data_IF_416894717039
#
_entry.id   IF_416894717039
#
_cell.length_a   1.000
_cell.length_b   1.000
_cell.length_c   1.000
_cell.angle_alpha   90.00
_cell.angle_beta   90.00
_cell.angle_gamma   90.00
#
_symmetry.space_group_name_H-M   'P 1'
#
loop_
_entity.id
_entity.type
_entity.pdbx_description
1 polymer ?
#
# COMPACT_ATOMS: atom_id res chain seq x y z
N UNK A 1 19.62 5.44 22.31
CA UNK A 1 19.80 5.98 21.07
C UNK A 1 19.20 7.37 21.55
N UNK A 2 19.69 8.51 21.58
CA UNK A 2 18.88 9.69 21.27
C UNK A 2 17.63 9.52 20.38
N UNK A 3 16.76 9.58 20.27
CA UNK A 3 15.69 9.17 19.17
C UNK A 3 15.69 10.93 18.59
N UNK A 4 16.47 11.37 17.26
CA UNK A 4 16.65 12.31 16.41
C UNK A 4 15.18 13.21 16.89
N UNK A 5 15.44 14.67 17.12
CA UNK A 5 13.92 15.20 16.96
C UNK A 5 13.49 15.64 16.00
N UNK A 6 12.45 15.45 14.84
CA UNK A 6 12.37 15.64 13.69
C UNK A 6 11.08 16.97 13.64
N UNK A 7 11.07 17.31 12.64
CA UNK A 7 9.58 18.35 12.69
C UNK A 7 8.23 16.95 11.82
N UNK A 8 7.38 16.99 13.18
CA UNK A 8 6.68 16.26 13.32
C UNK A 8 5.07 17.08 12.39
N UNK A 9 4.99 18.19 12.18
CA UNK A 9 3.54 18.88 10.79
C UNK A 9 4.87 19.82 10.10
N UNK A 10 3.66 19.88 9.42
CA UNK A 10 4.52 20.56 7.97
C UNK A 10 4.87 22.29 7.96
N UNK A 11 3.92 22.70 9.51
CA UNK A 11 4.29 23.96 10.01
C UNK A 11 5.58 24.41 10.81
N UNK A 12 6.04 23.36 11.07
CA UNK A 12 7.41 22.97 12.23
C UNK A 12 8.72 22.76 11.13
N UNK A 13 8.88 22.61 9.59
CA UNK A 13 9.33 22.60 8.74
C UNK A 13 10.15 23.87 8.48
N UNK A 14 11.84 23.82 8.76
CA UNK A 14 12.13 24.72 8.63
C UNK A 14 13.59 24.52 7.39
N UNK A 15 14.17 25.45 6.52
CA UNK A 15 15.76 25.18 5.86
C UNK A 15 17.10 24.93 6.95
N UNK A 16 16.88 24.96 7.82
CA UNK A 16 17.75 24.62 8.73
C UNK A 16 17.99 23.14 8.94
N UNK A 17 16.61 23.09 9.09
CA UNK A 17 16.55 21.23 9.24
C UNK A 17 17.05 20.58 8.18
N UNK A 18 16.19 21.00 7.11
CA UNK A 18 16.88 20.70 5.64
C UNK A 18 18.18 20.58 5.60
N UNK A 19 18.85 21.52 6.12
CA UNK A 19 20.24 21.93 5.90
C UNK A 19 21.25 20.50 6.49
N UNK A 20 21.25 20.75 7.60
CA UNK A 20 21.28 19.83 8.60
C UNK A 20 21.24 18.18 8.19
N UNK A 21 20.10 17.71 7.46
CA UNK A 21 19.64 16.85 7.11
C UNK A 21 20.32 16.21 5.86
N UNK A 22 20.18 17.12 4.76
CA UNK A 22 21.09 16.81 3.13
C UNK A 22 22.65 16.94 3.54
N UNK A 23 22.89 17.88 4.27
CA UNK A 23 24.76 17.48 4.74
C UNK A 23 24.98 16.28 5.29
N UNK A 24 24.27 15.81 6.29
CA UNK A 24 24.78 14.67 6.87
C UNK A 24 24.65 13.28 6.01
N UNK A 25 23.22 13.54 4.97
CA UNK A 25 23.40 12.29 3.90
C UNK A 25 23.97 12.25 2.59
N UNK A 26 24.86 14.03 2.70
CA UNK A 26 25.50 13.94 1.40
C UNK A 26 25.31 14.30 -0.06
N UNK A 27 23.86 14.94 0.61
CA UNK A 27 22.96 15.15 -0.38
C UNK A 27 23.29 16.74 -1.05
N UNK A 28 24.17 17.68 0.09
CA UNK A 28 24.31 18.90 -1.03
C UNK A 28 25.86 18.80 -0.04
N UNK A 29 27.00 20.09 -0.89
CA UNK A 29 27.87 19.83 -0.15
C UNK A 29 28.25 20.68 0.98
N UNK A 30 28.77 20.71 1.86
CA UNK A 30 28.65 21.57 2.98
C UNK A 30 28.57 23.26 2.68
N UNK A 31 29.46 23.51 1.54
CA UNK A 31 29.42 24.92 1.66
C UNK A 31 28.05 25.23 0.88
N UNK A 32 27.02 24.33 0.62
CA UNK A 32 25.58 24.77 0.01
C UNK A 32 25.02 24.37 1.17
N UNK A 33 23.41 25.29 0.80
CA UNK A 33 22.78 25.36 1.75
C UNK A 33 21.24 25.39 0.39
N UNK A 34 19.94 24.55 1.79
CA UNK A 34 18.62 25.34 1.21
C UNK A 34 18.52 26.36 1.76
N UNK A 35 17.82 27.76 0.93
CA UNK A 35 18.14 29.43 1.67
C UNK A 35 16.81 29.52 2.12
N UNK A 36 15.58 28.66 1.38
CA UNK A 36 14.70 28.75 1.74
C UNK A 36 13.44 27.85 0.86
N UNK A 37 12.36 27.22 1.58
CA UNK A 37 11.15 26.29 1.63
C UNK A 37 10.11 26.81 0.84
N UNK A 38 9.38 26.08 0.38
CA UNK A 38 7.64 26.60 0.21
C UNK A 38 7.09 24.88 0.28
N UNK A 39 5.98 25.23 1.06
CA UNK A 39 4.99 23.87 1.73
C UNK A 39 3.70 24.23 0.65
N UNK A 40 3.14 23.27 0.27
CA UNK A 40 1.93 22.84 -0.64
C UNK A 40 1.32 21.88 -0.62
N UNK A 41 0.21 21.55 -0.09
CA UNK A 41 -0.66 20.06 -0.39
C UNK A 41 -0.63 19.49 -1.52
N UNK A 42 -0.06 18.36 -1.48
CA UNK A 42 -0.41 17.14 -2.65
C UNK A 42 -1.87 16.48 -2.17
N UNK A 43 -2.31 16.86 -3.99
CA UNK A 43 -3.89 16.78 -4.03
C UNK A 43 -5.00 17.18 -3.40
N UNK A 44 -5.95 17.12 -3.48
CA UNK A 44 -7.41 17.70 -2.90
C UNK A 44 -7.63 17.01 -2.02
N UNK A 45 -7.33 15.94 -1.69
CA UNK A 45 -8.04 15.49 -0.60
C UNK A 45 -6.66 14.66 0.65
N UNK A 46 -7.01 15.22 1.80
CA UNK A 46 -6.20 14.47 2.93
C UNK A 46 -6.58 13.33 3.35
N UNK A 47 -5.12 12.21 2.96
CA UNK A 47 -5.57 10.81 3.25
C UNK A 47 -5.99 10.57 4.65
N UNK A 48 -6.85 9.34 4.61
CA UNK A 48 -6.98 8.94 6.00
C UNK A 48 -6.62 9.04 7.01
N UNK A 49 -5.34 8.48 7.10
CA UNK A 49 -4.18 8.36 8.09
C UNK A 49 -2.97 9.48 8.17
N UNK A 50 -2.64 10.08 6.82
CA UNK A 50 -1.92 10.76 6.46
C UNK A 50 -1.87 12.05 6.29
N UNK A 51 -1.12 13.42 6.10
CA UNK A 51 -1.11 14.34 5.49
C UNK A 51 0.22 14.23 4.75
N UNK A 52 0.16 14.91 3.22
CA UNK A 52 1.30 14.65 2.35
C UNK A 52 1.67 15.94 1.68
N UNK A 53 2.78 16.25 1.98
CA UNK A 53 2.80 18.02 1.18
C UNK A 53 4.27 17.58 0.04
N UNK A 54 4.07 18.36 -0.90
CA UNK A 54 5.56 18.98 -1.95
C UNK A 54 5.81 20.34 -0.98
N UNK A 55 7.53 20.12 -0.77
CA UNK A 55 8.11 21.42 -0.31
C UNK A 55 9.18 21.79 -1.52
N UNK A 56 9.01 22.43 -1.61
CA UNK A 56 9.85 23.43 -2.83
C UNK A 56 10.96 23.82 -2.33
N UNK A 57 12.61 23.33 -2.54
CA UNK A 57 13.67 23.90 -2.17
C UNK A 57 14.45 24.99 -2.71
N UNK A 58 14.50 25.85 -2.36
CA UNK A 58 15.84 26.83 -3.18
C UNK A 58 17.37 26.78 -2.60
N UNK A 59 18.06 26.35 -3.56
CA UNK A 59 19.24 26.44 -2.83
C UNK A 59 20.66 27.84 -2.99
N UNK A 60 21.07 28.03 -2.01
CA UNK A 60 22.24 29.36 -2.37
C UNK A 60 23.10 28.84 -3.37
N UNK A 61 23.76 27.43 -4.05
CA UNK A 61 24.07 28.09 -5.30
C UNK A 61 23.55 26.63 -6.11
N UNK A 62 23.70 26.65 -7.16
CA UNK A 62 23.18 25.37 -7.82
C UNK A 62 23.53 23.98 -7.68
N UNK A 63 22.95 22.91 -7.98
CA UNK A 63 23.48 21.33 -7.46
C UNK A 63 22.47 20.66 -7.82
N UNK A 64 22.90 18.98 -7.54
CA UNK A 64 22.11 18.22 -8.56
C UNK A 64 21.16 17.51 -7.08
N UNK A 65 21.21 17.78 -5.99
CA UNK A 65 19.81 18.00 -5.31
C UNK A 65 18.24 18.36 -5.75
N UNK A 66 17.50 17.87 -5.35
CA UNK A 66 16.20 17.86 -6.03
C UNK A 66 16.08 19.51 -5.34
N UNK A 67 14.85 19.59 -6.15
CA UNK A 67 14.25 20.79 -6.09
C UNK A 67 12.83 21.19 -5.54
N UNK A 68 12.27 19.96 -5.41
CA UNK A 68 11.23 19.40 -4.59
C UNK A 68 11.33 17.90 -3.72
N UNK A 69 10.85 17.80 -2.93
CA UNK A 69 10.61 16.41 -2.22
C UNK A 69 9.16 16.51 -2.25
N UNK A 70 8.41 15.44 -1.54
CA UNK A 70 7.27 14.57 -1.03
C UNK A 70 7.48 14.47 0.56
N UNK A 71 6.93 14.53 1.14
CA UNK A 71 6.76 14.43 2.78
C UNK A 71 5.29 13.94 3.22
N UNK A 72 5.63 12.77 4.16
CA UNK A 72 4.55 12.56 4.70
C UNK A 72 4.49 12.25 6.02
N UNK A 73 3.37 12.99 6.62
CA UNK A 73 3.24 13.02 8.14
C UNK A 73 2.27 12.32 8.34
N UNK A 74 2.34 11.97 9.68
CA UNK A 74 0.44 12.10 10.75
C UNK A 74 -0.30 12.73 10.19
N UNK A 75 -1.59 12.17 10.16
CA UNK A 75 -2.92 12.77 10.12
C UNK A 75 -2.84 13.87 11.71
N UNK A 76 -3.18 15.23 11.27
CA UNK A 76 -3.14 16.04 12.00
C UNK A 76 -4.82 15.68 12.69
N UNK A 77 -5.79 14.87 12.74
CA UNK A 77 -6.81 14.31 13.44
C UNK A 77 -6.67 13.17 14.32
N UNK A 78 -6.62 13.41 15.80
CA UNK A 78 -6.31 12.48 16.49
C UNK A 78 -6.93 11.60 16.17
N UNK A 79 -7.99 11.35 15.74
CA UNK A 79 -8.96 10.29 15.39
C UNK A 79 -8.17 9.49 14.60
N UNK A 80 -7.83 9.79 13.10
CA UNK A 80 -7.25 9.32 12.36
C UNK A 80 -5.89 8.83 12.39
N UNK A 81 -5.09 9.68 13.18
CA UNK A 81 -4.04 9.84 13.68
C UNK A 81 -3.56 8.41 14.63
N UNK A 82 -4.99 8.43 14.98
CA UNK A 82 -4.82 6.63 16.00
C UNK A 82 -5.31 5.53 15.60
N UNK A 83 -6.06 5.56 14.08
CA UNK A 83 -5.80 4.20 13.91
C UNK A 83 -4.89 4.32 12.61
N UNK A 84 -3.71 5.16 12.27
CA UNK A 84 -2.74 4.94 11.94
C UNK A 84 -1.29 4.43 12.75
N UNK A 85 -1.57 4.99 14.19
CA UNK A 85 -1.09 4.16 15.40
C UNK A 85 -0.91 2.77 15.95
N UNK A 86 -2.32 2.88 15.74
CA UNK A 86 -2.54 1.23 16.46
C UNK A 86 -2.72 0.35 15.45
N UNK A 87 -2.69 0.65 13.94
CA UNK A 87 -2.23 -0.54 13.27
C UNK A 87 -0.96 -0.27 13.05
N UNK A 88 -0.06 0.06 13.32
CA UNK A 88 1.23 0.62 12.80
C UNK A 88 1.81 0.86 11.59
N UNK A 89 0.78 1.51 10.82
CA UNK A 89 1.04 2.07 9.62
C UNK A 89 2.48 2.95 9.28
N UNK A 90 2.18 3.81 10.68
CA UNK A 90 3.38 5.11 10.25
C UNK A 90 5.05 4.32 10.64
N UNK A 91 5.04 3.22 11.39
CA UNK A 91 6.19 2.63 11.69
C UNK A 91 6.67 1.56 10.53
N UNK A 92 5.76 0.97 10.40
CA UNK A 92 5.70 0.09 9.20
C UNK A 92 6.73 0.57 7.68
N UNK A 93 6.04 1.95 7.31
CA UNK A 93 6.24 2.66 6.16
C UNK A 93 7.78 3.19 6.60
N UNK A 94 8.30 3.78 7.79
CA UNK A 94 9.53 4.18 8.02
C UNK A 94 10.33 2.81 8.23
N UNK A 95 9.88 1.98 9.34
CA UNK A 95 10.85 0.35 9.09
C UNK A 95 11.15 -0.04 7.46
N UNK A 96 10.20 0.09 6.38
CA UNK A 96 10.39 -0.17 4.97
C UNK A 96 12.04 0.98 4.40
N UNK A 97 11.51 1.83 4.35
CA UNK A 97 12.55 2.71 4.06
C UNK A 97 14.01 2.57 4.99
N UNK A 98 14.06 2.62 6.00
CA UNK A 98 15.40 2.29 6.77
C UNK A 98 16.18 0.73 7.22
N UNK A 99 15.04 -0.05 6.71
CA UNK A 99 15.64 -1.63 6.69
C UNK A 99 15.33 -2.29 5.64
N UNK A 100 14.53 -2.16 4.88
CA UNK A 100 14.20 -3.09 3.65
C UNK A 100 14.18 -2.51 2.12
N UNK A 101 14.35 -1.32 1.92
CA UNK A 101 14.73 -0.89 0.59
C UNK A 101 15.62 -0.87 0.25
N UNK A 102 16.99 -0.69 1.17
CA UNK A 102 18.10 -0.74 0.69
C UNK A 102 18.56 -2.07 0.28
N UNK A 103 17.74 -2.94 0.13
CA UNK A 103 18.49 -4.63 -0.20
C UNK A 103 17.09 -4.32 -1.45
N UNK A 104 16.32 -4.23 -1.80
CA UNK A 104 15.76 -4.31 -2.88
C UNK A 104 16.14 -3.78 -3.98
N UNK A 105 16.57 -4.85 -5.51
CA UNK A 105 17.00 -3.75 -6.66
C UNK A 105 15.99 -3.47 -7.39
N UNK A 106 14.44 -3.52 -6.88
CA UNK A 106 13.40 -2.58 -7.79
C UNK A 106 13.44 -1.38 -7.66
N UNK A 107 12.73 -0.60 -8.78
CA UNK A 107 12.55 0.35 -8.78
C UNK A 107 11.30 0.98 -7.88
N UNK A 108 12.07 2.23 -6.94
CA UNK A 108 11.91 2.77 -5.63
C UNK A 108 12.03 4.06 -5.67
N UNK A 109 11.28 4.76 -5.09
CA UNK A 109 11.19 5.92 -4.79
C UNK A 109 12.46 6.28 -3.74
N UNK A 110 13.88 7.40 -4.25
CA UNK A 110 14.73 7.55 -3.08
C UNK A 110 13.81 8.19 -1.70
N UNK A 111 14.82 8.02 -0.82
CA UNK A 111 14.05 8.49 0.49
C UNK A 111 15.24 9.19 1.33
N UNK A 112 15.05 10.44 1.77
CA UNK A 112 16.15 11.21 1.92
C UNK A 112 15.91 11.40 3.79
N UNK A 113 14.63 11.16 4.13
CA UNK A 113 14.42 10.56 5.49
C UNK A 113 13.08 9.77 5.93
N UNK A 114 13.42 9.05 6.88
CA UNK A 114 12.73 8.47 7.43
C UNK A 114 12.39 8.02 9.23
N UNK A 115 11.43 8.23 9.93
CA UNK A 115 11.54 9.04 11.38
C UNK A 115 9.86 8.84 11.99
N UNK A 116 9.94 7.87 13.02
CA UNK A 116 8.52 7.64 14.15
C UNK A 116 9.09 8.00 15.01
N UNK A 117 8.39 8.78 15.86
CA UNK A 117 8.22 8.88 17.36
C UNK A 117 7.17 8.25 18.16
N UNK A 118 7.95 7.06 18.57
CA UNK A 118 6.68 6.61 19.52
C UNK A 118 6.14 7.10 20.65
N UNK A 119 6.86 8.20 21.56
CA UNK A 119 6.22 8.75 22.16
C UNK A 119 4.98 9.76 21.33
N UNK A 120 5.03 10.40 20.78
CA UNK A 120 4.11 11.61 20.40
C UNK A 120 2.92 10.53 18.88
N UNK A 121 3.49 9.86 18.91
CA UNK A 121 2.81 8.85 17.41
C UNK A 121 3.02 9.91 16.13
N UNK A 122 3.93 10.60 16.45
CA UNK A 122 4.40 11.74 15.24
C UNK A 122 5.21 10.60 14.38
N UNK A 123 5.46 10.88 13.12
CA UNK A 123 6.08 10.46 12.14
C UNK A 123 6.27 11.45 10.61
N UNK A 124 7.34 11.44 9.96
CA UNK A 124 8.01 11.85 9.10
C UNK A 124 8.58 10.64 8.22
N UNK A 125 8.00 10.89 6.79
CA UNK A 125 9.40 10.44 5.28
C UNK A 125 9.15 11.38 4.35
N UNK A 126 10.48 11.27 4.15
CA UNK A 126 10.72 12.29 2.90
C UNK A 126 11.21 11.56 1.53
N UNK A 127 10.26 11.50 0.81
CA UNK A 127 10.84 11.26 -0.62
C UNK A 127 10.72 11.57 -1.83
N UNK A 128 11.55 11.65 -2.58
CA UNK A 128 11.63 12.01 -4.40
C UNK A 128 10.17 12.37 -4.56
N UNK A 129 10.70 13.57 -5.42
CA UNK A 129 8.63 14.44 -5.57
C UNK A 129 9.05 13.71 -7.41
N UNK A 130 8.13 12.86 -7.99
CA UNK A 130 8.05 11.72 -8.91
C UNK A 130 6.28 12.36 -9.86
N UNK A 131 6.70 13.91 -9.71
CA UNK A 131 5.79 15.10 -10.39
C UNK A 131 5.86 14.71 -11.68
N UNK A 132 6.66 14.15 -12.31
CA UNK A 132 6.84 13.72 -13.86
C UNK A 132 6.44 12.59 -14.60
N UNK A 133 5.85 11.16 -13.40
CA UNK A 133 5.19 10.25 -13.77
C UNK A 133 3.85 10.10 -13.67
N UNK A 134 3.47 9.48 -13.94
CA UNK A 134 1.22 9.57 -14.02
C UNK A 134 1.23 8.21 -13.17
N UNK A 135 0.24 9.36 -11.85
CA UNK A 135 -0.61 8.22 -11.34
C UNK A 135 -1.19 7.68 -11.56
N UNK A 136 -1.31 6.28 -11.44
CA UNK A 136 -2.60 4.98 -11.70
C UNK A 136 -3.68 5.50 -11.53
N UNK A 137 -4.50 5.23 -12.08
CA UNK A 137 -6.56 5.56 -11.46
C UNK A 137 -6.90 3.87 -11.30
N UNK A 138 -7.25 3.93 -9.98
CA UNK A 138 -8.23 2.67 -9.64
C UNK A 138 -9.58 2.86 -10.17
N UNK A 139 -10.05 3.84 -10.66
CA UNK A 139 -11.31 3.65 -10.73
C UNK A 139 -11.61 3.77 -12.14
N UNK A 140 -11.09 3.87 -13.33
CA UNK A 140 -11.10 3.88 -14.73
C UNK A 140 -10.40 2.40 -15.17
N UNK A 141 -9.57 1.94 -13.79
CA UNK A 141 -9.12 0.69 -14.12
C UNK A 141 -7.63 1.17 -14.99
N UNK A 142 -7.03 -0.39 -15.28
CA UNK A 142 -5.95 -0.58 -15.71
C UNK A 142 -5.90 -1.67 -17.04
N UNK A 143 -4.73 -1.78 -17.64
CA UNK A 143 -4.50 -3.20 -18.20
C UNK A 143 -4.23 -3.75 -18.09
N UNK A 144 -3.64 -5.32 -18.57
CA UNK A 144 -3.28 -6.65 -18.25
C UNK A 144 -1.30 -6.02 -18.42
N UNK A 145 -0.63 -5.35 -19.60
CA UNK A 145 0.64 -4.56 -19.41
C UNK A 145 0.48 -3.64 -18.55
N UNK A 146 0.15 -2.90 -18.09
CA UNK A 146 0.13 -1.91 -16.99
C UNK A 146 0.19 -2.92 -15.61
N UNK A 147 -0.57 -4.09 -15.46
CA UNK A 147 -0.70 -4.99 -14.12
C UNK A 147 1.24 -6.01 -14.18
N UNK A 148 1.45 -6.07 -15.39
CA UNK A 148 2.61 -6.88 -15.58
C UNK A 148 3.60 -6.02 -15.21
N UNK A 149 3.60 -4.80 -15.34
CA UNK A 149 4.45 -3.52 -14.81
C UNK A 149 4.51 -3.38 -13.42
N UNK A 150 3.66 -3.78 -12.75
CA UNK A 150 3.08 -3.85 -10.99
C UNK A 150 3.89 -5.37 -10.55
N UNK A 151 3.72 -6.13 -11.46
CA UNK A 151 4.23 -7.59 -11.33
C UNK A 151 5.42 -7.54 -10.94
N UNK A 152 6.34 -6.91 -12.26
CA UNK A 152 7.89 -7.12 -11.90
C UNK A 152 8.22 -6.06 -11.30
N UNK A 153 7.65 -4.69 -10.57
CA UNK A 153 7.86 -4.28 -9.81
C UNK A 153 7.80 -4.90 -7.98
N UNK A 154 6.77 -5.77 -7.97
CA UNK A 154 6.61 -6.10 -6.64
C UNK A 154 7.11 -7.79 -6.63
N UNK A 155 7.42 -8.42 -7.53
CA UNK A 155 8.20 -9.86 -7.32
C UNK A 155 9.14 -10.00 -7.28
N UNK A 156 10.19 -8.99 -7.14
CA UNK A 156 11.45 -9.44 -6.75
C UNK A 156 11.58 -9.06 -5.15
N UNK A 157 10.61 -8.33 -4.34
CA UNK A 157 10.16 -8.31 -3.25
C UNK A 157 9.85 -9.35 -2.91
N UNK A 158 8.73 -10.17 -3.31
CA UNK A 158 8.38 -11.35 -3.22
C UNK A 158 9.09 -12.74 -3.15
N UNK A 159 10.06 -12.42 -4.40
CA UNK A 159 11.02 -13.42 -4.23
C UNK A 159 12.36 -13.80 -3.00
N UNK A 160 12.54 -12.44 -2.69
CA UNK A 160 13.65 -12.12 -1.70
C UNK A 160 13.33 -12.70 -0.90
N UNK A 161 12.42 -12.26 -0.17
CA UNK A 161 12.17 -12.93 1.24
C UNK A 161 10.64 -13.87 1.25
N UNK A 162 10.94 -14.44 0.44
CA UNK A 162 9.91 -16.06 -0.23
C UNK A 162 10.24 -16.96 1.34
N UNK A 163 9.69 -17.46 2.51
CA UNK A 163 9.80 -17.89 3.41
C UNK A 163 11.16 -17.66 4.37
N UNK A 164 12.08 -16.21 4.23
CA UNK A 164 13.17 -16.36 4.51
C UNK A 164 13.02 -14.84 5.12
N UNK A 165 12.10 -14.29 5.98
CA UNK A 165 12.02 -12.80 6.62
C UNK A 165 11.97 -12.98 8.22
N UNK A 166 12.23 -13.98 8.52
CA UNK A 166 12.11 -14.19 9.82
C UNK A 166 13.33 -13.38 10.86
N UNK A 167 14.19 -13.88 10.52
CA UNK A 167 15.92 -13.47 10.57
C UNK A 167 16.23 -11.98 10.31
N UNK A 168 14.74 -10.87 9.53
CA UNK A 168 15.55 -9.52 9.53
C UNK A 168 14.14 -8.87 10.09
N UNK A 169 12.66 -9.12 10.01
CA UNK A 169 11.68 -8.22 10.53
C UNK A 169 10.86 -8.80 11.32
N UNK A 170 11.01 -9.57 12.65
CA UNK A 170 10.38 -10.05 13.51
C UNK A 170 8.84 -9.04 13.86
N UNK A 171 9.52 -7.84 14.31
CA UNK A 171 8.69 -6.92 14.24
C UNK A 171 7.60 -6.57 13.71
N UNK A 172 7.52 -6.95 11.90
CA UNK A 172 6.32 -7.06 11.36
C UNK A 172 5.27 -8.12 11.49
N UNK A 173 4.04 -7.25 11.09
CA UNK A 173 2.50 -8.38 11.31
C UNK A 173 2.91 -9.25 10.40
N UNK A 174 2.46 -10.59 10.83
CA UNK A 174 1.77 -11.53 10.17
C UNK A 174 0.66 -11.81 9.68
N UNK A 175 0.38 -11.76 8.91
CA UNK A 175 -1.36 -11.82 8.82
C UNK A 175 -2.38 -12.74 9.91
N UNK A 176 -1.62 -13.89 9.53
CA UNK A 176 -2.25 -14.91 10.58
C UNK A 176 -2.04 -15.08 12.23
N UNK A 177 -0.67 -14.06 12.70
CA UNK A 177 -0.46 -13.42 13.57
C UNK A 177 -1.51 -13.22 14.78
N UNK A 178 -1.65 -13.47 15.46
CA UNK A 178 -2.58 -12.62 17.09
C UNK A 178 -3.06 -11.78 17.11
N UNK A 179 -1.15 -10.59 17.22
CA UNK A 179 -1.15 -9.42 16.87
C UNK A 179 -2.41 -8.74 16.40
N UNK A 180 -2.18 -9.24 14.52
CA UNK A 180 -2.70 -8.50 13.16
C UNK A 180 -3.93 -8.66 13.34
N UNK A 181 -4.45 -10.05 14.05
CA UNK A 181 -5.85 -9.98 14.17
C UNK A 181 -6.68 -9.66 14.95
N UNK A 182 -6.14 -9.29 16.27
CA UNK A 182 -6.22 -8.54 17.37
C UNK A 182 -6.61 -7.02 17.07
N UNK A 183 -5.98 -6.77 16.41
CA UNK A 183 -5.92 -4.79 15.60
C UNK A 183 -6.81 -4.82 14.64
N UNK A 184 -7.30 -5.64 13.68
CA UNK A 184 -7.50 -5.34 12.74
C UNK A 184 -9.38 -6.41 12.75
N UNK A 185 -9.29 -7.52 13.19
CA UNK A 185 -10.71 -7.98 13.00
C UNK A 185 -11.74 -7.49 13.53
N UNK A 186 -11.82 -6.21 14.48
CA UNK A 186 -12.33 -5.76 15.27
C UNK A 186 -13.44 -4.57 13.70
N UNK A 187 -12.04 -4.05 13.15
CA UNK A 187 -12.54 -3.06 11.77
C UNK A 187 -13.33 -3.75 11.16
N UNK A 188 -12.84 -4.79 10.59
CA UNK A 188 -13.66 -5.98 9.61
C UNK A 188 -14.92 -6.54 10.15
N UNK A 189 -15.02 -6.83 11.48
CA UNK A 189 -16.30 -7.24 11.75
C UNK A 189 -17.34 -6.09 11.93
N UNK A 190 -17.24 -5.01 12.21
CA UNK A 190 -17.46 -3.94 12.48
C UNK A 190 -18.02 -3.14 11.28
N UNK A 191 -17.59 -3.32 10.25
CA UNK A 191 -17.85 -2.49 8.41
C UNK A 191 -19.43 -3.38 7.63
N UNK A 192 -19.16 -4.20 8.33
CA UNK A 192 -20.00 -5.02 6.67
C UNK A 192 -21.74 -4.65 6.59
N UNK A 193 -22.29 -4.50 7.86
CA UNK A 193 -23.42 -3.98 8.22
C UNK A 193 -23.50 -2.24 7.39
N UNK A 194 -22.58 -1.75 7.77
CA UNK A 194 -22.54 -0.33 7.10
C UNK A 194 -22.50 -0.62 5.44
N UNK A 195 -21.62 -1.06 4.90
CA UNK A 195 -21.08 -1.88 3.55
C UNK A 195 -22.67 -2.33 2.90
N UNK A 196 -23.21 -2.90 3.50
CA UNK A 196 -24.54 -3.92 2.89
C UNK A 196 -25.84 -2.44 2.52
N UNK A 197 -25.86 -1.72 4.02
CA UNK A 197 -26.68 -0.64 4.08
C UNK A 197 -26.58 0.33 3.10
N UNK A 198 -24.97 0.81 2.38
CA UNK A 198 -24.58 1.75 2.08
C UNK A 198 -24.98 0.93 0.59
N UNK A 199 -24.93 0.24 0.20
CA UNK A 199 -24.53 -0.36 -1.39
C UNK A 199 -25.52 -1.67 -1.20
N UNK A 200 -26.59 -1.74 -1.23
CA UNK A 200 -27.54 -3.25 -1.11
C UNK A 200 -27.50 -3.68 -2.53
N UNK A 201 -27.33 -3.11 -3.35
CA UNK A 201 -27.09 -3.90 -4.59
C UNK A 201 -25.92 -4.72 -5.40
N UNK A 202 -24.59 -4.31 -4.55
CA UNK A 202 -24.10 -4.95 -4.58
C UNK A 202 -24.36 -6.14 -4.16
N UNK A 203 -25.04 -6.40 -3.01
CA UNK A 203 -25.22 -7.98 -2.36
C UNK A 203 -26.29 -8.68 -2.34
N UNK A 204 -27.06 -8.15 -3.16
CA UNK A 204 -28.23 -9.05 -4.27
C UNK A 204 -27.84 -10.15 -4.91
N UNK A 205 -27.32 -11.16 -4.01
CA UNK A 205 -26.71 -12.10 -4.72
C UNK A 205 -26.20 -13.37 -3.37
N UNK A 206 -25.77 -14.48 -3.96
CA UNK A 206 -25.41 -15.52 -2.86
C UNK A 206 -24.68 -14.90 -1.39
N UNK A 207 -23.61 -14.00 -2.24
CA UNK A 207 -22.27 -13.93 -1.14
C UNK A 207 -23.19 -12.81 0.14
N UNK A 208 -24.18 -12.02 -0.60
CA UNK A 208 -25.05 -11.08 0.37
C UNK A 208 -25.96 -12.10 1.63
N UNK A 209 -26.71 -13.24 1.14
CA UNK A 209 -26.67 -14.22 1.95
C UNK A 209 -25.85 -14.99 2.71
N UNK A 210 -24.61 -15.33 2.21
CA UNK A 210 -23.54 -15.68 3.08
C UNK A 210 -22.67 -14.92 4.18
N UNK A 211 -22.82 -13.83 4.41
CA UNK A 211 -22.65 -12.38 4.87
C UNK A 211 -22.24 -12.96 6.59
N UNK A 212 -23.43 -12.95 7.03
CA UNK A 212 -23.22 -13.74 8.47
C UNK A 212 -22.43 -14.84 8.88
N UNK A 213 -21.83 -15.61 7.46
CA UNK A 213 -21.17 -16.68 7.87
C UNK A 213 -19.54 -16.03 7.43
N UNK A 214 -19.72 -15.12 6.68
CA UNK A 214 -18.18 -14.71 5.84
C UNK A 214 -17.91 -13.71 7.14
N UNK A 215 -18.55 -13.11 8.52
CA UNK A 215 -18.38 -12.08 9.47
C UNK A 215 -17.73 -13.62 10.32
N UNK A 216 -18.61 -14.55 10.38
CA UNK A 216 -18.22 -15.39 11.36
C UNK A 216 -16.96 -15.87 11.60
N UNK A 217 -16.65 -16.37 10.15
CA UNK A 217 -15.46 -16.92 9.76
C UNK A 217 -14.24 -16.02 8.97
N UNK A 218 -13.93 -14.42 9.21
CA UNK A 218 -13.43 -14.12 9.07
C UNK A 218 -11.84 -14.27 10.08
N UNK A 219 -11.61 -14.63 11.22
CA UNK A 219 -10.89 -15.33 11.76
C UNK A 219 -9.87 -16.67 11.26
N UNK A 220 -10.95 -17.49 10.95
CA UNK A 220 -10.46 -18.45 9.93
C UNK A 220 -9.44 -18.13 8.73
N UNK A 221 -10.14 -17.01 8.16
CA UNK A 221 -9.95 -16.67 6.27
C UNK A 221 -8.49 -16.04 7.07
N UNK A 222 -8.13 -15.24 7.36
CA UNK A 222 -7.31 -14.33 8.41
C UNK A 222 -6.13 -15.72 8.30
N UNK A 223 -6.58 -16.37 9.06
CA UNK A 223 -5.37 -17.82 9.31
C UNK A 223 -5.40 -18.72 7.71
N UNK A 224 -6.42 -18.90 7.55
CA UNK A 224 -6.04 -19.57 6.24
C UNK A 224 -4.76 -18.81 5.11
N UNK A 225 -4.72 -17.04 5.48
CA UNK A 225 -3.97 -16.84 4.27
C UNK A 225 -2.51 -17.20 5.01
N UNK A 226 -2.19 -17.19 5.73
CA UNK A 226 -0.75 -17.77 6.52
C UNK A 226 -0.55 -19.30 6.33
N UNK A 227 -1.26 -20.04 5.78
CA UNK A 227 -0.58 -20.99 5.23
C UNK A 227 -0.08 -21.30 4.00
N UNK A 228 0.82 -22.23 3.97
CA UNK A 228 1.75 -22.30 2.78
C UNK A 228 2.62 -21.36 3.30
N UNK A 229 3.61 -20.89 1.60
CA UNK A 229 4.68 -20.10 1.98
C UNK A 229 4.32 -18.33 2.00
N UNK A 230 5.21 -17.53 2.78
CA UNK A 230 4.71 -16.33 3.52
C UNK A 230 6.17 -15.59 2.61
N UNK A 231 6.02 -14.18 2.50
CA UNK A 231 6.54 -13.30 2.00
C UNK A 231 6.44 -12.11 3.20
N UNK A 232 7.09 -11.12 2.69
CA UNK A 232 7.04 -8.98 2.43
C UNK A 232 6.00 -9.35 1.39
N UNK A 233 4.81 -8.55 1.96
CA UNK A 233 3.76 -8.40 1.02
C UNK A 233 3.93 -6.95 0.73
N UNK A 234 3.84 -5.52 -0.27
CA UNK A 234 3.04 -4.14 -0.11
C UNK A 234 2.31 -3.99 0.80
N UNK A 235 1.19 -4.90 0.49
CA UNK A 235 -0.24 -4.81 1.23
C UNK A 235 -1.13 -3.88 0.98
N UNK A 236 -1.32 -2.74 0.01
CA UNK A 236 -1.96 -2.53 -0.49
C UNK A 236 -1.52 -1.96 -2.09
N UNK A 237 -1.34 -2.44 -2.75
CA UNK A 237 -1.01 -3.08 -4.52
C UNK A 237 -2.62 -2.46 -4.99
N UNK A 238 -2.38 -1.10 -5.33
CA UNK A 238 -3.63 -0.37 -5.78
C UNK A 238 -2.82 0.34 -6.89
N UNK A 239 -3.97 1.35 -7.88
CA UNK A 239 -3.36 1.90 -9.13
C UNK A 239 -2.81 3.33 -8.51
N UNK A 240 -3.95 4.18 -7.70
CA UNK A 240 -3.19 4.95 -7.09
C UNK A 240 -2.01 5.29 -6.41
N UNK A 241 -1.41 4.20 -6.37
CA UNK A 241 -0.20 3.61 -5.35
C UNK A 241 0.91 3.59 -6.29
N UNK A 242 0.12 3.52 -7.49
CA UNK A 242 1.70 3.26 -8.77
C UNK A 242 1.96 3.99 -9.81
N UNK A 243 2.89 5.20 -9.89
CA UNK A 243 4.03 6.00 -10.01
C UNK A 243 4.38 5.41 -11.68
N UNK A 244 3.71 5.52 -12.76
CA UNK A 244 3.69 5.13 -14.51
C UNK A 244 5.19 6.28 -15.13
N UNK A 245 6.43 5.76 -15.78
CA UNK A 245 6.95 6.67 -16.42
C UNK A 245 6.01 6.94 -17.69
N UNK A 246 6.42 8.32 -18.14
CA UNK A 246 5.87 8.28 -19.35
C UNK A 246 7.30 8.42 -20.57
N UNK A 247 7.85 6.98 -20.28
CA UNK A 247 9.01 6.96 -21.67
C UNK A 247 10.25 7.51 -21.22
N UNK A 248 10.48 8.25 -20.73
CA UNK A 248 11.59 9.29 -20.47
C UNK A 248 12.78 8.82 -20.10
N UNK A 249 14.17 8.51 -20.94
CA UNK A 249 15.73 8.27 -20.81
C UNK A 249 15.83 7.82 -19.39
N UNK A 250 15.39 8.47 -17.81
CA UNK A 250 15.35 8.69 -16.55
C UNK A 250 14.53 7.81 -15.35
N UNK A 251 13.81 7.45 -16.67
CA UNK A 251 12.13 6.73 -15.59
C UNK A 251 12.60 5.38 -15.31
N UNK A 252 11.76 4.89 -14.23
CA UNK A 252 11.57 3.85 -14.24
C UNK A 252 9.87 3.65 -15.17
N UNK A 253 9.80 2.01 -15.42
CA UNK A 253 8.48 2.01 -15.64
C UNK A 253 7.55 1.86 -14.92
N UNK A 254 7.59 1.44 -13.84
CA UNK A 254 6.56 2.03 -12.81
C UNK A 254 7.12 2.32 -11.23
N UNK A 255 6.74 2.84 -10.67
CA UNK A 255 7.40 2.71 -9.14
C UNK A 255 6.23 2.59 -7.84
N UNK A 256 6.28 1.50 -7.36
CA UNK A 256 5.24 1.59 -5.90
C UNK A 256 5.39 2.94 -5.31
N UNK A 257 4.51 3.78 -4.84
CA UNK A 257 4.84 4.70 -3.35
C UNK A 257 3.59 3.90 -2.20
N UNK A 258 3.86 4.22 -1.27
CA UNK A 258 2.75 4.39 0.05
C UNK A 258 2.77 2.64 0.74
N UNK A 259 4.39 2.32 1.01
CA UNK A 259 4.60 1.04 1.69
C UNK A 259 4.32 1.22 3.17
N UNK A 260 3.13 2.23 4.15
CA UNK A 260 2.70 1.90 5.13
C UNK A 260 1.96 0.65 5.78
N UNK A 261 1.26 0.12 4.33
CA UNK A 261 0.97 -1.48 4.61
C UNK A 261 1.38 -3.07 4.18
N UNK A 262 3.07 -2.60 4.29
CA UNK A 262 4.20 -3.73 4.33
C UNK A 262 3.58 -4.89 5.56
N UNK A 263 3.87 -5.94 5.21
CA UNK A 263 3.63 -6.80 6.02
C UNK A 263 3.98 -8.24 6.24
N UNK A 264 3.93 -9.42 6.87
CA UNK A 264 4.29 -10.54 5.81
C UNK A 264 3.51 -10.71 5.68
N UNK A 265 2.99 -11.88 4.61
CA UNK A 265 1.67 -12.57 4.03
C UNK A 265 1.75 -13.31 3.03
N UNK A 266 0.96 -14.03 2.50
CA UNK A 266 0.77 -14.82 1.08
C UNK A 266 1.13 -13.78 0.00
N UNK A 267 1.60 -13.86 -1.06
CA UNK A 267 2.20 -12.92 -1.78
C UNK A 267 1.05 -13.08 -2.97
N UNK A 268 0.11 -13.67 -3.08
CA UNK A 268 -1.55 -13.50 -3.78
C UNK A 268 -2.27 -12.52 -3.18
N UNK A 269 -1.73 -11.79 -1.41
CA UNK A 269 -2.49 -10.91 -1.27
C UNK A 269 -2.42 -9.57 -2.20
N UNK A 270 -1.64 -9.33 -2.74
CA UNK A 270 -0.91 -7.97 -3.09
C UNK A 270 -1.91 -8.14 -4.84
N UNK A 271 -1.32 -9.25 -5.46
CA UNK A 271 -2.12 -9.64 -6.85
C UNK A 271 -3.81 -9.47 -6.71
N UNK A 272 -3.76 -9.69 -5.25
CA UNK A 272 -6.13 -9.97 -5.06
C UNK A 272 -6.12 -8.99 -4.93
N UNK A 273 -5.33 -7.79 -4.49
CA UNK A 273 -5.98 -6.92 -4.17
C UNK A 273 -5.97 -5.76 -4.94
N UNK A 274 -5.06 -6.17 -6.07
CA UNK A 274 -4.48 -5.44 -7.33
C UNK A 274 -6.00 -5.46 -8.43
N UNK A 275 -6.09 -6.66 -8.44
CA UNK A 275 -6.99 -7.58 -9.40
C UNK A 275 -8.28 -6.63 -9.03
N UNK A 276 -8.73 -6.98 -7.71
CA UNK A 276 -10.13 -6.11 -6.68
C UNK A 276 -10.02 -4.93 -7.08
N UNK A 277 -8.68 -4.29 -7.07
CA UNK A 277 -8.85 -2.69 -6.19
C UNK A 277 -9.49 -2.41 -8.42
N UNK A 278 -8.29 -2.84 -9.17
CA UNK A 278 -8.07 -1.93 -10.27
C UNK A 278 -7.89 -2.53 -11.22
N UNK A 279 -8.61 -3.76 -11.95
CA UNK A 279 -9.17 -4.16 -12.84
C UNK A 279 -10.55 -3.80 -12.95
N UNK A 280 -11.30 -3.21 -13.70
CA UNK A 280 -12.47 -3.56 -14.21
C UNK A 280 -12.89 -5.01 -14.07
N UNK A 281 -14.32 -5.25 -14.02
CA UNK A 281 -14.70 -6.76 -14.28
C UNK A 281 -14.78 -6.50 -15.44
N UNK A 282 -14.88 -6.18 -16.55
CA UNK A 282 -14.60 -7.17 -17.96
C UNK A 282 -12.95 -7.52 -17.89
N UNK A 283 -12.14 -6.75 -17.83
CA UNK A 283 -10.78 -6.42 -17.57
C UNK A 283 -10.27 -7.92 -16.76
N UNK A 284 -10.67 -8.00 -15.51
CA UNK A 284 -10.21 -8.87 -14.46
C UNK A 284 -10.82 -10.44 -15.25
N UNK A 285 -12.05 -10.32 -15.77
CA UNK A 285 -12.77 -11.67 -16.42
C UNK A 285 -11.76 -12.10 -17.03
N UNK A 286 -11.00 -11.12 -18.35
CA UNK A 286 -10.79 -11.75 -19.46
C UNK A 286 -9.04 -11.88 -18.68
N UNK A 287 -8.38 -11.15 -18.35
CA UNK A 287 -6.75 -11.13 -17.92
C UNK A 287 -6.61 -11.44 -16.66
N UNK A 288 -7.09 -11.91 -15.45
CA UNK A 288 -7.03 -12.56 -14.48
C UNK A 288 -5.52 -13.78 -13.99
N UNK A 289 -6.36 -14.48 -15.42
CA UNK A 289 -5.61 -15.78 -15.29
C UNK A 289 -4.59 -15.44 -15.81
N UNK A 290 -3.99 -14.66 -17.23
CA UNK A 290 -3.15 -14.38 -17.74
C UNK A 290 -1.56 -13.76 -16.93
N UNK A 291 -2.84 -12.91 -16.25
CA UNK A 291 -2.00 -12.05 -15.02
C UNK A 291 -1.60 -13.16 -13.76
N UNK A 292 -1.94 -14.12 -13.66
CA UNK A 292 -1.48 -15.03 -12.64
C UNK A 292 -0.57 -16.06 -13.20
N UNK A 293 -0.71 -15.93 -14.41
CA UNK A 293 0.61 -17.55 -15.34
C UNK A 293 1.40 -16.40 -15.28
N UNK A 294 1.45 -14.86 -15.52
CA UNK A 294 2.44 -13.89 -15.71
C UNK A 294 3.47 -13.77 -14.40
N UNK A 295 2.77 -13.77 -13.31
CA UNK A 295 3.23 -13.69 -12.38
C UNK A 295 3.83 -15.12 -11.50
N UNK A 296 3.29 -16.09 -11.86
CA UNK A 296 4.37 -17.69 -12.04
C UNK A 296 5.56 -17.54 -12.50
N UNK A 297 5.85 -17.02 -13.93
CA UNK A 297 7.07 -16.85 -14.44
C UNK A 297 7.90 -15.82 -14.40
N UNK A 298 7.38 -14.93 -13.41
CA UNK A 298 8.34 -13.82 -13.12
C UNK A 298 9.08 -14.71 -11.59
N UNK A 299 7.91 -15.04 -10.43
CA UNK A 299 8.74 -15.56 -9.61
C UNK A 299 9.59 -17.16 -9.94
N UNK A 300 9.43 -17.39 -11.15
CA UNK A 300 10.42 -18.88 -11.72
C UNK A 300 11.49 -18.23 -12.06
N UNK A 301 11.40 -17.64 -12.41
CA UNK A 301 12.98 -16.39 -13.47
C UNK A 301 13.62 -16.01 -12.26
N UNK A 302 13.00 -15.45 -10.84
CA UNK A 302 13.55 -15.44 -9.74
C UNK A 302 14.03 -16.70 -8.59
N UNK A 303 13.91 -17.69 -8.97
CA UNK A 303 14.13 -18.97 -8.89
C UNK A 303 13.41 -19.58 -7.86
N UNK A 304 11.81 -18.84 -7.75
CA UNK A 304 10.95 -19.45 -6.70
C UNK A 304 9.79 -20.05 -7.56
N UNK A 305 9.84 -21.44 -8.14
CA UNK A 305 8.89 -22.45 -7.91
C UNK A 305 7.77 -22.79 -7.73
N UNK A 306 7.11 -21.89 -8.06
CA UNK A 306 5.50 -21.78 -7.53
C UNK A 306 4.25 -22.58 -9.04
N UNK A 307 3.80 -23.84 -8.41
CA UNK A 307 2.54 -24.33 -9.58
C UNK A 307 1.28 -23.36 -9.36
N UNK A 308 0.53 -23.63 -10.75
CA UNK A 308 -0.52 -22.62 -11.17
C UNK A 308 -1.61 -23.15 -10.06
N UNK A 309 -1.66 -24.35 -9.86
CA UNK A 309 -2.82 -25.26 -8.75
C UNK A 309 -2.60 -24.27 -7.62
N UNK A 310 -1.44 -24.35 -6.58
CA UNK A 310 -1.06 -23.50 -5.77
C UNK A 310 -1.28 -22.01 -5.64
N UNK A 311 -0.69 -21.03 -7.26
CA UNK A 311 -1.44 -19.95 -7.05
C UNK A 311 -2.58 -19.69 -7.28
N UNK A 312 -3.59 -20.51 -7.53
CA UNK A 312 -5.23 -20.15 -7.94
C UNK A 312 -5.41 -20.60 -6.02
N UNK A 313 -4.99 -21.74 -5.59
CA UNK A 313 -5.44 -22.04 -4.50
C UNK A 313 -5.95 -20.76 -3.63
N UNK A 314 -4.01 -20.38 -3.11
CA UNK A 314 -3.95 -19.07 -2.09
C UNK A 314 -4.32 -17.95 -2.70
N UNK A 315 -4.78 -17.69 -4.38
CA UNK A 315 -5.17 -16.46 -4.77
C UNK A 315 -6.94 -16.13 -4.52
N UNK A 316 -7.49 -17.56 -4.06
CA UNK A 316 -8.83 -17.98 -3.74
C UNK A 316 -9.04 -17.00 -2.44
N UNK A 317 -8.28 -18.07 -1.83
CA UNK A 317 -8.36 -16.98 -0.23
C UNK A 317 -7.88 -15.84 0.27
N UNK A 318 -7.09 -15.09 -0.64
CA UNK A 318 -6.62 -14.22 -0.91
C UNK A 318 -7.77 -13.23 -1.50
N UNK A 319 -8.70 -13.70 -2.37
CA UNK A 319 -9.57 -12.84 -2.70
C UNK A 319 -11.07 -12.62 -1.89
N UNK A 320 -11.23 -13.95 -0.63
CA UNK A 320 -12.11 -13.76 0.26
C UNK A 320 -11.71 -12.59 1.23
N UNK A 321 -9.79 -12.74 1.84
CA UNK A 321 -9.68 -12.16 2.75
C UNK A 321 -9.50 -10.47 2.33
N UNK A 322 -9.23 -10.00 0.67
CA UNK A 322 -9.25 -8.60 0.47
C UNK A 322 -10.56 -7.90 0.54
N UNK A 323 -11.52 -8.81 0.26
CA UNK A 323 -12.96 -7.98 0.20
C UNK A 323 -13.34 -7.64 1.77
N UNK A 324 -12.92 -7.75 2.85
CA UNK A 324 -12.52 -7.24 3.95
C UNK A 324 -12.15 -5.88 3.52
N UNK A 325 -10.98 -5.26 3.05
CA UNK A 325 -10.47 -3.71 2.84
C UNK A 325 -11.53 -3.09 1.91
N UNK A 326 -12.06 -3.87 0.71
CA UNK A 326 -13.16 -2.83 0.28
C UNK A 326 -14.45 -2.50 0.99
N UNK A 327 -14.97 -3.90 2.07
CA UNK A 327 -16.10 -3.43 2.86
C UNK A 327 -16.01 -2.30 3.86
N UNK A 328 -14.70 -2.20 4.27
CA UNK A 328 -14.06 -0.88 5.18
C UNK A 328 -14.57 0.25 4.63
N UNK A 329 -13.54 0.23 3.47
CA UNK A 329 -14.15 1.05 2.73
C UNK A 329 -15.37 1.95 2.33
N UNK A 330 -16.30 0.65 1.86
CA UNK A 330 -17.71 1.21 1.61
C UNK A 330 -18.45 1.36 2.94
N UNK A 331 -17.82 0.79 4.19
CA UNK A 331 -18.65 0.91 5.31
C UNK A 331 -18.43 1.84 6.04
N UNK A 332 -17.11 2.24 6.16
CA UNK A 332 -16.83 3.44 7.01
C UNK A 332 -16.36 4.88 6.48
N UNK A 333 -16.56 4.48 5.46
CA UNK A 333 -16.22 5.97 4.43
C UNK A 333 -17.27 6.52 4.33
N UNK A 334 -17.30 8.11 4.79
CA UNK A 334 -18.17 9.07 4.86
C UNK A 334 -17.46 10.17 3.14
N UNK A 335 -17.98 9.57 1.87
CA UNK A 335 -17.44 10.15 1.11
C UNK A 335 -17.46 11.43 0.71
N UNK A 336 -15.97 12.23 1.06
CA UNK A 336 -15.83 13.30 0.86
C UNK A 336 -15.26 13.92 -0.59
N UNK A 337 -15.92 12.96 -1.49
CA UNK A 337 -15.75 13.63 -2.79
C UNK A 337 -16.69 12.72 -3.81
N UNK A 338 -17.19 13.28 -4.81
CA UNK A 338 -17.83 11.81 -5.63
C UNK A 338 -16.95 10.91 -6.39
N UNK A 339 -15.86 11.10 -6.54
CA UNK A 339 -15.13 10.31 -6.94
C UNK A 339 -14.39 9.12 -5.88
N UNK A 340 -14.12 9.67 -4.31
CA UNK A 340 -14.33 8.52 -3.28
C UNK A 340 -15.32 7.61 -3.46
N UNK A 341 -16.53 8.36 -3.07
CA UNK A 341 -17.87 7.36 -3.56
C UNK A 341 -17.52 6.87 -4.56
N UNK A 342 -17.53 6.86 -5.80
CA UNK A 342 -16.98 5.87 -7.05
C UNK A 342 -16.06 5.00 -6.78
N UNK A 343 -15.07 5.02 -6.26
CA UNK A 343 -13.78 4.25 -5.77
C UNK A 343 -14.47 3.10 -4.64
N UNK A 344 -15.31 3.92 -3.85
CA UNK A 344 -15.62 2.77 -2.51
C UNK A 344 -17.20 1.96 -3.17
N UNK A 345 -17.73 1.87 -4.54
CA UNK A 345 -18.59 1.40 -5.30
C UNK A 345 -17.83 0.32 -5.84
N UNK A 346 -16.91 1.06 -6.76
CA UNK A 346 -16.47 0.03 -7.74
C UNK A 346 -15.29 -0.69 -7.19
N UNK A 347 -14.94 -0.23 -6.14
CA UNK A 347 -13.91 -1.48 -5.38
C UNK A 347 -14.74 -2.55 -4.87
N UNK A 348 -16.09 -2.32 -3.85
CA UNK A 348 -17.15 -3.10 -3.32
C UNK A 348 -17.69 -4.45 -4.46
N UNK A 349 -18.46 -3.75 -5.23
CA UNK A 349 -17.91 -4.27 -6.57
C UNK A 349 -17.57 -5.16 -7.19
N UNK A 350 -16.63 -4.88 -7.47
CA UNK A 350 -15.11 -5.67 -8.11
C UNK A 350 -14.72 -6.92 -6.97
N UNK A 351 -14.88 -6.54 -6.03
CA UNK A 351 -14.59 -7.62 -4.73
C UNK A 351 -15.45 -8.49 -4.60
N UNK A 352 -17.02 -8.07 -4.53
CA UNK A 352 -18.14 -8.78 -5.04
C UNK A 352 -18.08 -9.75 -5.91
N UNK A 353 -17.91 -9.26 -7.03
CA UNK A 353 -17.93 -10.28 -8.12
C UNK A 353 -16.87 -10.79 -8.24
N UNK A 354 -15.54 -10.66 -7.54
CA UNK A 354 -14.09 -11.45 -7.95
C UNK A 354 -14.42 -13.08 -7.19
N UNK A 355 -15.31 -12.90 -5.91
CA UNK A 355 -15.84 -13.73 -4.84
C UNK A 355 -17.04 -14.86 -5.71
N UNK A 356 -17.80 -14.21 -6.04
CA UNK A 356 -19.22 -14.73 -6.75
C UNK A 356 -18.54 -15.53 -8.18
N UNK A 357 -18.13 -14.94 -9.27
CA UNK A 357 -17.94 -15.43 -10.28
C UNK A 357 -16.76 -16.39 -10.45
N UNK A 358 -16.07 -16.76 -9.34
CA UNK A 358 -15.05 -17.66 -9.30
C UNK A 358 -15.75 -18.79 -8.34
N UNK A 359 -17.30 -18.34 -7.60
CA UNK A 359 -18.04 -19.38 -7.02
C UNK A 359 -17.20 -20.17 -4.85
N UNK A 360 -16.21 -18.26 -4.72
CA UNK A 360 -15.61 -18.78 -3.43
C UNK A 360 -17.31 -18.81 -2.20
N UNK A 361 -18.26 -18.08 -2.47
CA UNK A 361 -18.94 -18.32 -1.07
C UNK A 361 -19.20 -19.70 -0.44
N UNK A 362 -19.01 -21.37 -1.57
CA UNK A 362 -19.04 -22.39 -0.92
C UNK A 362 -17.26 -22.63 0.01
N UNK A 363 -16.52 -22.00 0.24
CA UNK A 363 -15.04 -22.17 0.89
C UNK A 363 -15.33 -20.90 2.13
N UNK A 364 -16.60 -20.03 2.37
CA UNK A 364 -16.31 -19.65 3.48
C UNK A 364 -16.51 -20.41 4.67
N UNK A 365 -15.93 -20.13 5.84
CA UNK A 365 -15.61 -21.28 6.80
C UNK A 365 -17.54 -21.09 8.09
#
# INVERSE_FOLDING_TARGET
MTQATFPETPETLTAEWFNERFQLIELIDQHNMVESICVEPVGDVVGVVGEVVRCHLTYANACSAPDSVVIKFAHRSPENRAIGNNTRMYEREVLFFNHIAEHLDTPKTACYFAGYNRETGGNMVIIEDLHDYDVGDQVTGITLEQAKLVVDNIAPLHARYFDAWEDDFGDLYTIDGDDYIESFLPGFMGSWEAAVNNFPECFDNELGEAMPRYVAGLRAIMKAMGKGAKTLVHGDVRMDNAMFGRGLAHQEPVIMIDWQNIMVSNPLQDLAWMTTSSFTLETRRQDEAALLNYYQKSMAGLGIDLSLDSITEHYNVALLFVLNFHMIIAGAFVPSSDRARQMAIEGLERGVKAVTDRRLVRLIP
#
